data_IF_320675162018
#
_entry.id   IF_320675162018
#
_cell.length_a   1.000
_cell.length_b   1.000
_cell.length_c   1.000
_cell.angle_alpha   90.00
_cell.angle_beta   90.00
_cell.angle_gamma   90.00
#
_symmetry.space_group_name_H-M   'P 1'
#
loop_
_entity.id
_entity.type
_entity.pdbx_description
1 polymer ?
#
# COMPACT_ATOMS: atom_id res chain seq x y z
N UNK A 1 0.38 -6.02 14.31
CA UNK A 1 0.25 -6.23 13.13
C UNK A 1 -1.11 -6.97 12.20
N UNK A 2 -2.17 -6.28 11.30
CA UNK A 2 -2.84 -7.47 11.11
C UNK A 2 -2.37 -7.94 9.56
N UNK A 3 -2.47 -9.35 9.55
CA UNK A 3 -1.85 -9.79 8.74
C UNK A 3 -3.14 -10.69 7.96
N UNK A 4 -4.05 -11.03 8.61
CA UNK A 4 -5.58 -11.44 7.54
C UNK A 4 -6.69 -10.90 8.74
N UNK A 5 -7.92 -11.17 8.71
CA UNK A 5 -9.28 -10.43 9.07
C UNK A 5 -10.07 -11.66 9.18
N UNK A 6 -10.03 -12.57 10.50
CA UNK A 6 -10.87 -13.87 10.45
C UNK A 6 -12.37 -13.42 9.95
N UNK A 7 -12.97 -13.99 8.89
CA UNK A 7 -14.08 -13.46 8.28
C UNK A 7 -14.67 -15.09 8.11
N UNK A 8 -16.27 -15.34 8.25
CA UNK A 8 -16.47 -16.28 7.63
C UNK A 8 -17.30 -16.27 5.85
N UNK A 9 -17.41 -14.97 5.65
CA UNK A 9 -17.66 -14.68 4.16
C UNK A 9 -16.61 -14.86 3.32
N UNK A 10 -16.84 -15.47 2.38
CA UNK A 10 -16.06 -15.49 1.10
C UNK A 10 -15.31 -13.67 0.59
N UNK A 11 -14.85 -13.58 1.05
CA UNK A 11 -14.39 -12.14 0.88
C UNK A 11 -12.58 -12.01 1.47
N UNK A 12 -11.92 -11.59 0.13
CA UNK A 12 -10.65 -11.16 0.43
C UNK A 12 -10.63 -9.33 -0.02
N UNK A 13 -8.74 -9.10 1.04
CA UNK A 13 -8.65 -7.61 0.88
C UNK A 13 -7.98 -7.35 0.02
N UNK A 14 -8.13 -6.87 -1.45
CA UNK A 14 -6.93 -6.52 -2.82
C UNK A 14 -6.22 -5.67 -1.86
N UNK A 15 -4.71 -5.49 -1.87
CA UNK A 15 -3.92 -4.29 -2.03
C UNK A 15 -2.97 -3.88 -2.79
N UNK A 16 -2.71 -2.57 -2.84
CA UNK A 16 -1.28 -2.40 -4.08
C UNK A 16 -0.24 -1.61 -3.35
N UNK A 17 0.71 -1.75 -3.12
CA UNK A 17 1.73 -1.03 -2.77
C UNK A 17 2.31 -0.19 -3.91
N UNK A 18 3.45 1.00 -3.48
CA UNK A 18 4.19 1.20 -4.22
C UNK A 18 4.16 2.76 -5.10
N UNK A 19 2.71 2.67 -5.08
CA UNK A 19 1.84 3.93 -6.22
C UNK A 19 2.02 5.02 -5.56
N UNK A 20 1.16 6.16 -6.04
CA UNK A 20 0.92 5.86 -7.29
C UNK A 20 1.97 5.98 -8.54
N UNK A 21 1.60 4.89 -9.66
CA UNK A 21 2.72 4.91 -10.45
C UNK A 21 2.28 5.12 -12.17
N UNK A 22 1.59 6.33 -12.09
CA UNK A 22 0.97 6.53 -13.81
C UNK A 22 2.06 6.05 -15.27
N UNK A 23 1.29 5.63 -16.41
CA UNK A 23 -0.32 5.54 -16.33
C UNK A 23 -0.79 4.09 -16.13
N UNK A 24 -0.10 3.35 -14.91
CA UNK A 24 -0.11 1.60 -14.35
C UNK A 24 -1.43 1.85 -13.48
N UNK A 25 -1.35 2.85 -12.38
CA UNK A 25 -2.61 3.37 -11.48
C UNK A 25 -3.60 3.46 -12.37
N UNK A 26 -3.34 4.64 -13.51
CA UNK A 26 -4.69 4.50 -13.78
C UNK A 26 -5.21 3.29 -14.65
N UNK A 27 -4.81 2.63 -15.61
CA UNK A 27 -5.10 1.59 -15.98
C UNK A 27 -5.67 0.60 -14.99
N UNK A 28 -5.37 0.76 -13.63
CA UNK A 28 -5.58 -0.63 -12.40
C UNK A 28 -6.98 0.22 -12.18
N UNK A 29 -7.22 1.30 -11.92
CA UNK A 29 -7.88 2.05 -11.49
C UNK A 29 -9.38 1.43 -12.39
N UNK A 30 -9.15 1.62 -13.49
CA UNK A 30 -10.25 1.17 -14.67
C UNK A 30 -10.65 -0.15 -14.85
N UNK A 31 -10.04 -0.92 -14.62
CA UNK A 31 -10.17 -2.34 -14.47
C UNK A 31 -10.78 -3.31 -13.20
N UNK A 32 -10.28 -2.06 -11.90
CA UNK A 32 -11.18 -2.33 -10.83
C UNK A 32 -12.57 -1.73 -10.91
N UNK A 33 -12.91 -0.79 -11.58
CA UNK A 33 -14.07 -0.24 -12.11
C UNK A 33 -14.74 -0.85 -12.76
N UNK A 34 -13.95 -1.61 -14.00
CA UNK A 34 -15.09 -2.31 -14.80
C UNK A 34 -15.52 -3.53 -13.91
N UNK A 35 -15.04 -4.12 -13.15
CA UNK A 35 -15.47 -5.25 -11.85
C UNK A 35 -16.07 -5.00 -10.81
N UNK A 36 -16.16 -3.69 -10.63
CA UNK A 36 -17.02 -2.98 -9.88
C UNK A 36 -16.26 -3.36 -8.39
N UNK A 37 -15.19 -3.43 -8.33
CA UNK A 37 -13.98 -4.31 -7.03
C UNK A 37 -13.18 -2.71 -6.44
N UNK A 38 -13.54 -2.11 -5.22
CA UNK A 38 -13.00 -1.59 -4.47
C UNK A 38 -11.50 -2.43 -3.80
N UNK A 39 -10.95 -1.38 -3.48
CA UNK A 39 -9.07 -1.89 -3.08
C UNK A 39 -8.59 -1.21 -2.05
N UNK A 40 -7.57 -1.18 -1.50
CA UNK A 40 -6.80 -0.42 -0.46
C UNK A 40 -5.29 0.03 -1.49
N UNK A 41 -4.73 1.02 -1.27
CA UNK A 41 -3.42 1.83 -2.18
C UNK A 41 -2.75 2.23 -0.71
N UNK A 42 -1.59 1.25 -0.36
CA UNK A 42 -0.66 1.70 0.57
C UNK A 42 0.45 2.52 -0.27
N UNK A 43 0.08 3.99 -0.51
CA UNK A 43 0.94 5.13 -0.98
C UNK A 43 2.07 5.67 -0.98
N UNK A 44 3.54 5.35 -1.58
CA UNK A 44 4.59 6.13 -0.98
C UNK A 44 4.35 8.11 -0.84
N UNK A 45 5.39 8.43 -0.33
CA UNK A 45 5.37 9.85 0.03
C UNK A 45 5.45 10.37 -1.20
N UNK A 46 6.93 10.08 -1.44
CA UNK A 46 7.21 10.64 -2.80
C UNK A 46 6.64 10.55 -3.98
N UNK A 47 5.55 9.70 -4.49
CA UNK A 47 4.64 9.17 -5.68
C UNK A 47 3.46 9.70 -5.29
N UNK A 48 3.01 10.31 -3.99
CA UNK A 48 2.04 11.08 -3.28
C UNK A 48 2.91 12.27 -3.85
N UNK A 49 3.46 12.98 -3.80
CA UNK A 49 3.93 14.32 -4.00
C UNK A 49 4.27 14.84 -5.40
N UNK A 50 4.37 13.59 -6.04
CA UNK A 50 5.20 13.41 -7.93
C UNK A 50 4.08 13.67 -8.94
N UNK A 51 2.79 12.35 -7.90
CA UNK A 51 1.76 12.35 -8.68
C UNK A 51 0.06 12.78 -7.87
N UNK A 52 -0.11 14.27 -7.77
CA UNK A 52 -0.83 14.75 -6.88
C UNK A 52 -2.37 14.07 -7.28
N UNK A 53 -2.63 14.14 -8.85
CA UNK A 53 -3.85 14.28 -9.63
C UNK A 53 -4.33 12.72 -9.21
N UNK A 54 -3.02 11.61 -9.48
CA UNK A 54 -3.38 10.41 -9.81
C UNK A 54 -3.70 9.76 -7.77
N UNK A 55 -3.56 10.11 -6.87
CA UNK A 55 -3.96 10.03 -5.39
C UNK A 55 -5.13 10.61 -5.31
N UNK A 56 -5.72 11.59 -6.15
CA UNK A 56 -7.29 12.70 -5.64
C UNK A 56 -8.08 11.26 -6.99
N UNK A 57 -7.85 10.68 -7.92
CA UNK A 57 -8.43 9.86 -8.72
C UNK A 57 -8.31 8.09 -8.11
N UNK A 58 -7.36 8.15 -7.46
CA UNK A 58 -7.87 6.68 -6.48
C UNK A 58 -8.72 6.89 -5.13
N UNK A 59 -8.49 7.92 -4.88
CA UNK A 59 -10.05 8.59 -3.36
C UNK A 59 -11.14 8.20 -4.57
N UNK A 60 -11.34 9.25 -5.37
CA UNK A 60 -12.91 9.51 -6.25
C UNK A 60 -13.21 8.24 -6.98
N UNK A 61 -12.45 7.48 -6.84
CA UNK A 61 -12.99 5.81 -7.30
C UNK A 61 -13.60 4.96 -6.32
N UNK A 62 -13.28 5.06 -5.12
CA UNK A 62 -13.79 4.57 -3.83
C UNK A 62 -12.80 3.90 -3.07
N UNK A 63 -11.85 4.03 -3.55
CA UNK A 63 -10.97 3.32 -3.15
C UNK A 63 -10.11 3.69 -1.52
N UNK A 64 -9.75 2.68 -0.67
CA UNK A 64 -9.03 3.33 0.43
C UNK A 64 -7.55 3.49 0.37
N UNK A 65 -7.28 4.47 1.00
CA UNK A 65 -5.33 4.96 1.05
C UNK A 65 -5.20 4.43 2.01
N UNK A 66 -4.03 3.84 2.44
CA UNK A 66 -2.83 3.71 3.12
C UNK A 66 -1.29 4.42 2.84
N UNK A 67 -0.46 4.21 4.01
CA UNK A 67 0.87 5.17 4.44
C UNK A 67 1.15 3.83 4.07
N UNK A 68 2.42 4.87 2.99
CA UNK A 68 3.79 3.21 2.53
C UNK A 68 5.46 3.67 3.41
N UNK A 69 5.41 4.88 4.15
CA UNK A 69 6.60 5.76 4.22
C UNK A 69 6.44 6.67 2.78
N UNK A 70 7.37 7.50 3.34
CA UNK A 70 7.69 8.71 2.54
C UNK A 70 8.65 7.93 1.19
N UNK A 71 9.64 7.46 1.50
CA UNK A 71 10.84 7.44 0.53
C UNK A 71 10.89 5.66 0.44
N UNK A 72 9.86 5.03 1.43
CA UNK A 72 10.27 3.29 1.19
C UNK A 72 11.56 2.91 1.60
N UNK A 73 12.37 3.40 2.37
CA UNK A 73 13.32 2.56 3.27
C UNK A 73 12.75 1.30 4.28
N UNK A 74 13.96 0.32 4.58
CA UNK A 74 13.85 -0.28 5.29
C UNK A 74 13.37 0.28 6.63
N UNK A 75 12.38 0.47 7.24
CA UNK A 75 12.27 0.69 8.45
C UNK A 75 12.94 0.60 9.77
N UNK A 76 13.88 -0.28 9.99
CA UNK A 76 14.47 -1.08 10.85
C UNK A 76 15.83 -0.23 10.67
N UNK A 77 15.93 0.41 9.91
CA UNK A 77 17.31 1.20 9.32
C UNK A 77 17.21 2.54 9.53
N UNK A 78 16.26 3.30 10.13
CA UNK A 78 16.08 4.33 10.55
C UNK A 78 16.01 4.74 12.22
N UNK A 79 16.48 5.90 12.28
CA UNK A 79 16.01 6.12 14.02
C UNK A 79 14.70 6.26 13.82
N UNK A 80 14.35 6.98 15.34
CA UNK A 80 13.11 6.81 16.20
C UNK A 80 11.84 8.33 15.26
N UNK A 81 13.14 9.16 15.30
CA UNK A 81 12.85 10.54 14.76
C UNK A 81 12.55 10.56 13.41
N UNK A 82 13.38 9.74 12.15
CA UNK A 82 13.22 9.54 11.10
C UNK A 82 12.02 8.54 10.62
N UNK A 83 11.84 7.87 11.45
CA UNK A 83 10.60 6.84 11.07
C UNK A 83 9.28 7.49 11.66
N UNK A 84 9.72 8.50 12.29
CA UNK A 84 8.09 9.43 12.94
C UNK A 84 8.21 10.03 11.53
N UNK A 85 9.14 10.87 10.99
CA UNK A 85 9.12 11.58 9.84
C UNK A 85 8.96 10.95 8.91
N UNK A 86 9.25 9.73 8.22
CA UNK A 86 8.39 9.02 7.04
C UNK A 86 7.12 8.72 7.02
N UNK A 87 6.39 8.87 8.44
CA UNK A 87 4.66 8.60 9.14
C UNK A 87 4.57 9.73 8.45
N UNK A 88 4.82 11.10 9.30
CA UNK A 88 3.96 12.07 9.50
C UNK A 88 4.04 12.70 8.11
N UNK A 89 5.37 13.12 7.59
CA UNK A 89 5.14 13.44 6.11
C UNK A 89 4.17 12.90 4.76
N UNK A 90 4.14 11.57 5.22
CA UNK A 90 3.37 10.98 3.86
C UNK A 90 1.99 11.26 4.17
N UNK A 91 1.45 11.07 5.76
CA UNK A 91 -0.24 11.34 6.20
C UNK A 91 -0.45 12.60 5.75
N UNK A 92 0.58 13.49 6.54
CA UNK A 92 0.22 15.03 6.28
C UNK A 92 0.25 15.65 4.32
N UNK A 93 1.00 15.15 3.47
CA UNK A 93 0.77 15.27 2.23
C UNK A 93 -0.34 14.50 1.45
N UNK A 94 -0.85 13.51 2.10
CA UNK A 94 -2.09 12.52 1.72
C UNK A 94 -3.29 13.53 2.13
N UNK A 95 -3.60 13.85 3.91
CA UNK A 95 -4.26 14.53 4.40
C UNK A 95 -4.39 16.16 3.62
N UNK A 96 -3.38 16.84 2.97
CA UNK A 96 -3.41 18.32 2.29
C UNK A 96 -4.22 17.86 0.88
N UNK A 97 -4.21 16.77 0.24
CA UNK A 97 -4.86 16.32 -1.09
C UNK A 97 -6.10 16.23 -0.89
N UNK A 98 -6.54 15.57 0.11
CA UNK A 98 -7.81 14.82 0.19
C UNK A 98 -8.46 15.05 1.29
N UNK A 99 -8.14 15.89 1.87
CA UNK A 99 -8.81 16.23 3.40
C UNK A 99 -9.60 15.34 4.44
N UNK A 100 -8.53 14.22 4.04
CA UNK A 100 -8.67 13.30 5.47
C UNK A 100 -7.47 12.47 5.31
N UNK A 101 -7.19 12.24 6.53
CA UNK A 101 -5.50 11.28 6.74
C UNK A 101 -5.80 10.35 6.92
N UNK A 102 -4.65 9.36 5.81
CA UNK A 102 -4.70 7.62 5.97
C UNK A 102 -4.52 7.24 7.87
N UNK A 103 -5.62 6.31 7.97
CA UNK A 103 -5.20 5.99 9.28
C UNK A 103 -4.57 4.17 9.16
N UNK A 104 -4.25 3.95 7.96
CA UNK A 104 -3.60 2.40 7.63
C UNK A 104 -2.47 2.61 7.10
N UNK A 105 -1.36 1.83 7.88
CA UNK A 105 -0.19 2.05 7.22
C UNK A 105 1.08 0.48 7.27
N UNK A 106 1.67 0.48 5.64
CA UNK A 106 2.05 -0.97 5.34
C UNK A 106 3.34 -0.34 5.59
N UNK A 107 4.24 -1.56 6.78
CA UNK A 107 5.80 -1.06 5.78
C UNK A 107 6.69 -1.60 5.02
N UNK A 108 7.40 -0.76 4.54
CA UNK A 108 8.34 -1.24 3.50
C UNK A 108 8.57 -2.59 3.91
N UNK A 109 8.81 -3.39 2.54
CA UNK A 109 9.21 -5.20 2.86
C UNK A 109 8.37 -6.06 4.07
N UNK A 110 7.38 -4.97 4.29
CA UNK A 110 6.99 -5.98 5.65
C UNK A 110 7.77 -5.98 6.53
N UNK A 111 8.78 -5.44 6.92
CA UNK A 111 9.80 -5.45 8.17
C UNK A 111 9.27 -4.29 9.38
N UNK A 112 9.14 -5.28 10.47
CA UNK A 112 8.77 -4.40 11.72
C UNK A 112 9.61 -4.43 12.91
N UNK A 113 9.77 -3.68 13.53
CA UNK A 113 10.79 -4.03 15.07
C UNK A 113 9.46 -2.90 15.86
N UNK A 114 10.31 -3.18 17.39
CA UNK A 114 9.38 -2.30 18.82
C UNK A 114 9.93 -0.92 18.60
N UNK A 115 10.58 -0.27 17.74
CA UNK A 115 10.88 1.41 17.48
C UNK A 115 9.81 1.61 16.20
N UNK A 116 9.54 0.78 15.37
CA UNK A 116 8.24 1.12 14.35
C UNK A 116 6.81 1.00 14.98
N UNK A 117 6.71 -0.17 16.11
CA UNK A 117 5.88 0.41 17.15
C UNK A 117 5.27 1.15 17.86
N UNK A 118 6.19 1.35 18.74
CA UNK A 118 5.89 2.89 18.75
C UNK A 118 5.19 3.47 18.63
N UNK A 119 6.12 4.02 17.36
CA UNK A 119 5.99 5.54 16.27
C UNK A 119 4.22 4.58 16.18
N UNK A 120 4.09 3.98 15.61
CA UNK A 120 2.64 4.03 15.09
C UNK A 120 1.17 3.88 15.78
N UNK A 121 2.25 3.22 17.54
CA UNK A 121 0.82 3.29 18.91
C UNK A 121 0.80 4.64 18.74
N UNK A 122 1.78 5.85 18.78
CA UNK A 122 2.00 7.13 19.13
C UNK A 122 0.80 7.56 18.40
N UNK A 123 1.03 6.96 16.87
CA UNK A 123 0.20 7.94 15.78
C UNK A 123 -1.20 7.28 15.63
N UNK A 124 -1.82 6.13 16.28
CA UNK A 124 -2.70 5.87 16.34
C UNK A 124 -3.26 5.02 15.05
N UNK A 125 -1.87 4.49 14.24
CA UNK A 125 -1.87 3.85 12.78
C UNK A 125 -2.02 2.63 13.18
N UNK A 126 -2.63 1.57 12.75
CA UNK A 126 -2.18 -0.25 12.97
C UNK A 126 -1.33 -0.19 11.43
N UNK A 127 -0.56 -1.19 12.16
CA UNK A 127 0.30 -2.25 10.54
C UNK A 127 -0.72 -2.83 9.83
N UNK A 128 -0.46 -2.54 9.01
CA UNK A 128 -1.13 -3.97 7.95
C UNK A 128 -0.60 -4.91 6.89
N UNK A 129 -0.32 -6.31 7.27
CA UNK A 129 0.76 -6.87 6.47
C UNK A 129 -0.18 -7.50 5.90
N UNK A 130 0.34 -8.91 4.94
CA UNK A 130 0.07 -10.00 3.83
C UNK A 130 0.21 -11.42 4.54
N UNK A 131 -0.74 -12.31 3.71
CA UNK A 131 -0.90 -13.55 3.89
C UNK A 131 -0.95 -14.45 2.94
N UNK A 132 -1.00 -13.44 1.50
CA UNK A 132 -1.08 -14.14 0.18
C UNK A 132 -0.51 -12.95 -0.48
N UNK A 133 0.01 -13.59 -1.64
CA UNK A 133 0.66 -12.56 -2.76
C UNK A 133 1.06 -13.73 -3.93
N UNK A 134 0.87 -12.65 -5.12
CA UNK A 134 1.58 -13.68 -5.98
C UNK A 134 2.72 -13.41 -6.51
N UNK A 135 3.94 -12.24 -5.64
CA UNK A 135 5.23 -12.41 -6.01
C UNK A 135 5.68 -11.68 -7.17
N UNK A 136 5.05 -10.54 -7.41
CA UNK A 136 4.53 -10.15 -9.04
C UNK A 136 5.58 -8.69 -8.91
N UNK A 137 6.66 -8.90 -8.15
CA UNK A 137 7.96 -8.17 -7.66
C UNK A 137 9.39 -9.14 -8.47
N UNK A 138 8.72 -10.06 -8.74
CA UNK A 138 9.84 -10.75 -9.36
C UNK A 138 9.23 -12.06 -10.21
N UNK A 139 8.20 -12.04 -10.55
CA UNK A 139 6.85 -12.73 -11.32
C UNK A 139 6.59 -11.72 -12.43
N UNK A 140 6.81 -12.21 -13.78
CA UNK A 140 6.13 -11.55 -14.48
C UNK A 140 4.93 -11.81 -15.48
N UNK A 141 4.80 -13.24 -15.45
CA UNK A 141 3.86 -13.91 -16.15
C UNK A 141 2.44 -13.33 -15.00
N UNK A 142 1.24 -13.04 -15.74
CA UNK A 142 0.32 -13.00 -15.09
C UNK A 142 -0.33 -14.00 -14.46
N UNK A 143 -0.22 -15.18 -15.46
CA UNK A 143 -0.94 -16.60 -15.34
C UNK A 143 -0.52 -17.08 -13.58
N UNK A 144 0.79 -17.00 -13.67
CA UNK A 144 1.93 -17.79 -13.11
C UNK A 144 1.37 -17.06 -11.54
N UNK A 145 1.39 -15.25 -11.30
CA UNK A 145 1.00 -14.35 -10.61
C UNK A 145 -0.85 -15.23 -9.68
N UNK A 146 -1.44 -14.69 -10.97
CA UNK A 146 -2.70 -15.76 -10.21
C UNK A 146 -2.62 -16.71 -10.13
N UNK A 147 -2.33 -17.82 -10.51
CA UNK A 147 -2.14 -18.94 -9.85
C UNK A 147 -1.89 -19.58 -8.25
N UNK A 148 -0.77 -18.14 -8.53
CA UNK A 148 -0.01 -18.35 -7.03
C UNK A 148 -0.85 -17.75 -6.15
N UNK A 149 -1.65 -16.98 -6.13
CA UNK A 149 -2.97 -16.71 -5.31
C UNK A 149 -3.71 -17.38 -4.70
N UNK A 150 -4.68 -17.79 -6.17
CA UNK A 150 -5.67 -18.33 -6.02
C UNK A 150 -5.65 -19.87 -5.58
N UNK A 151 -4.23 -20.56 -5.23
CA UNK A 151 -3.69 -21.79 -4.74
C UNK A 151 -4.19 -21.98 -3.23
N UNK A 152 -3.92 -20.49 -2.51
CA UNK A 152 -3.35 -20.12 -1.45
C UNK A 152 -4.75 -19.83 -0.40
N UNK A 153 -5.50 -18.83 -1.46
CA UNK A 153 -6.54 -17.74 -1.05
C UNK A 153 -7.43 -18.48 0.15
N UNK A 154 -8.20 -17.65 1.26
CA UNK A 154 -8.86 -17.94 1.63
C UNK A 154 -9.64 -16.59 2.40
N UNK A 155 -10.85 -17.35 3.00
CA UNK A 155 -11.62 -15.89 3.89
C UNK A 155 -10.81 -14.92 4.30
N UNK A 156 -11.29 -13.74 4.39
CA UNK A 156 -10.35 -12.85 5.38
C UNK A 156 -8.84 -12.56 4.92
N UNK A 157 -8.23 -13.19 3.61
CA UNK A 157 -6.81 -13.04 3.14
C UNK A 157 -6.94 -11.61 2.69
N UNK A 158 -5.44 -11.04 2.87
CA UNK A 158 -5.02 -9.70 2.57
C UNK A 158 -3.99 -10.06 1.24
N UNK A 159 -4.60 -9.81 0.11
CA UNK A 159 -3.56 -10.57 -1.14
C UNK A 159 -2.49 -8.30 -1.16
N UNK A 160 -1.56 -9.01 -1.20
CA UNK A 160 -0.17 -7.77 -1.95
C UNK A 160 -0.59 -8.34 -3.46
N UNK A 161 -0.16 -6.93 -3.79
CA UNK A 161 0.06 -6.97 -5.21
C UNK A 161 0.89 -5.20 -5.40
N UNK A 162 1.64 -5.05 -6.24
CA UNK A 162 2.45 -3.90 -6.75
C UNK A 162 1.68 -3.19 -7.88
N UNK A 163 1.36 -1.78 -7.84
CA UNK A 163 0.94 -0.75 -9.02
C UNK A 163 2.20 0.08 -9.25
N UNK A 164 3.47 0.31 -8.57
CA UNK A 164 4.75 0.89 -8.27
C UNK A 164 5.76 0.43 -8.22
N UNK A 165 6.94 0.77 -7.89
CA UNK A 165 8.37 0.34 -7.56
C UNK A 165 8.96 0.64 -6.08
N UNK A 166 9.22 -0.21 -5.48
CA UNK A 166 9.77 -0.27 -4.35
C UNK A 166 11.11 0.67 -3.90
N UNK A 167 11.42 0.68 -5.40
CA UNK A 167 13.02 1.48 -5.30
C UNK A 167 12.71 2.99 -4.70
N UNK A 168 13.85 3.28 -3.89
CA UNK A 168 14.02 4.49 -3.02
C UNK A 168 14.23 5.59 -3.39
N UNK A 169 15.44 5.70 -4.83
CA UNK A 169 15.55 6.72 -5.56
C UNK A 169 14.88 7.04 -6.84
N UNK A 170 14.42 6.50 -7.43
CA UNK A 170 13.52 6.85 -8.37
C UNK A 170 11.71 7.32 -8.26
N UNK A 171 11.61 8.15 -8.56
CA UNK A 171 10.04 8.39 -9.27
C UNK A 171 9.77 7.34 -10.02
N UNK A 172 8.26 6.57 -9.89
CA UNK A 172 7.74 5.41 -10.57
C UNK A 172 8.72 5.58 -12.00
N UNK A 173 8.43 4.86 -12.60
CA UNK A 173 9.13 4.90 -13.90
C UNK A 173 7.83 5.69 -14.52
N UNK A 174 8.22 6.65 -15.86
CA UNK A 174 7.33 7.17 -16.63
C UNK A 174 6.98 5.92 -17.74
#
# INVERSE_FOLDING_TARGET
>A
AVVSVPLDEKVVALTYDDGPNPPHTQALLEMLAQHGVTATFFLKGRNVEAFPESVQAVAQAGHEIGNHSYSHRPMLSLSQSAMREELVRTSDLIENLLGQRPVLFRPPYGLQGPGLKMALDELGMPSILMNSNGADWEETDPELITNKILESIAPGDIILLHDGHGDVDEPAAQ
#
